data_IF_498590696184
#
_entry.id   IF_498590696184
#
_cell.length_a   1.000
_cell.length_b   1.000
_cell.length_c   1.000
_cell.angle_alpha   90.00
_cell.angle_beta   90.00
_cell.angle_gamma   90.00
#
_symmetry.space_group_name_H-M   'P 1'
#
loop_
_entity.id
_entity.type
_entity.pdbx_description
1 polymer ?
#
# COMPACT_ATOMS: atom_id res chain seq x y z
N UNK A 1 -36.46 15.97 -35.76
CA UNK A 1 -36.73 17.30 -35.00
C UNK A 1 -37.46 17.01 -33.42
N UNK A 2 -37.22 18.24 -32.59
CA UNK A 2 -37.38 17.84 -30.72
C UNK A 2 -37.05 17.04 -30.25
N UNK A 3 -36.44 17.55 -28.93
CA UNK A 3 -35.97 18.75 -28.66
C UNK A 3 -34.84 18.49 -27.42
N UNK A 4 -34.05 19.21 -27.13
CA UNK A 4 -33.15 19.82 -26.32
C UNK A 4 -33.94 19.59 -24.69
N UNK A 5 -33.26 18.74 -23.69
CA UNK A 5 -33.40 19.24 -22.31
C UNK A 5 -32.24 19.38 -21.83
N UNK A 6 -31.54 20.40 -21.70
CA UNK A 6 -30.26 20.93 -20.85
C UNK A 6 -30.78 21.29 -19.28
N UNK A 7 -30.07 20.85 -18.74
CA UNK A 7 -30.63 20.66 -17.18
C UNK A 7 -29.60 20.90 -16.56
N UNK A 8 -29.49 22.24 -16.55
CA UNK A 8 -28.28 23.35 -15.31
C UNK A 8 -29.22 23.21 -14.28
N UNK A 9 -28.48 22.48 -13.49
CA UNK A 9 -28.65 22.47 -12.01
C UNK A 9 -28.11 23.53 -11.24
N UNK A 10 -28.64 24.24 -10.71
CA UNK A 10 -28.48 26.00 -9.95
C UNK A 10 -28.04 24.85 -8.96
N UNK A 11 -26.87 24.93 -8.13
CA UNK A 11 -26.60 25.47 -6.63
C UNK A 11 -27.87 25.85 -5.81
N UNK A 12 -28.28 24.82 -5.12
CA UNK A 12 -28.84 24.83 -3.90
C UNK A 12 -29.14 23.43 -3.10
N UNK A 13 -28.65 23.07 -2.00
CA UNK A 13 -28.41 21.56 -1.53
C UNK A 13 -30.36 21.49 -1.19
N UNK A 14 -30.55 20.34 -1.88
CA UNK A 14 -31.57 18.85 -1.47
C UNK A 14 -31.05 17.97 -1.58
N UNK A 15 -30.67 16.78 -0.93
CA UNK A 15 -30.19 15.22 -1.46
C UNK A 15 -31.89 14.88 -1.95
N UNK A 16 -31.95 14.50 -3.18
CA UNK A 16 -32.72 13.56 -3.80
C UNK A 16 -31.92 12.51 -3.72
N UNK A 17 -32.08 11.20 -3.32
CA UNK A 17 -32.14 10.28 -3.50
C UNK A 17 -33.14 9.61 -4.74
N UNK A 18 -31.69 9.63 -5.73
CA UNK A 18 -32.61 9.05 -7.49
C UNK A 18 -32.63 7.73 -7.14
N UNK A 19 -33.15 6.78 -6.56
CA UNK A 19 -32.90 5.00 -6.64
C UNK A 19 -33.07 4.87 -8.35
N UNK A 20 -32.30 5.14 -8.85
CA UNK A 20 -31.59 4.74 -9.89
C UNK A 20 -31.75 3.32 -9.94
N UNK A 21 -32.97 2.48 -10.38
CA UNK A 21 -32.90 0.89 -10.36
C UNK A 21 -32.21 0.39 -11.56
N UNK A 22 -31.14 -0.43 -11.44
CA UNK A 22 -30.08 -1.21 -12.50
C UNK A 22 -30.72 -1.85 -12.83
N UNK A 23 -31.37 -1.11 -14.95
CA UNK A 23 -31.44 -1.86 -15.38
C UNK A 23 -30.20 -3.22 -15.57
N UNK A 24 -31.11 -4.41 -15.77
CA UNK A 24 -30.13 -5.28 -15.85
C UNK A 24 -29.15 -5.33 -17.05
N UNK A 25 -28.23 -4.53 -17.24
CA UNK A 25 -27.40 -4.58 -18.40
C UNK A 25 -26.15 -5.53 -18.25
N UNK A 26 -26.73 -6.59 -19.24
CA UNK A 26 -26.20 -8.25 -19.21
C UNK A 26 -24.78 -7.55 -19.83
N UNK A 27 -23.96 -7.89 -19.34
CA UNK A 27 -21.90 -7.80 -19.26
C UNK A 27 -22.03 -8.64 -20.67
N UNK A 28 -21.10 -7.79 -21.75
CA UNK A 28 -20.74 -8.78 -22.48
C UNK A 28 -19.31 -9.55 -22.55
N UNK A 29 -18.94 -10.04 -23.28
CA UNK A 29 -17.98 -10.85 -23.27
C UNK A 29 -16.81 -10.04 -23.85
N UNK A 30 -17.35 -8.66 -24.56
CA UNK A 30 -16.30 -7.90 -25.03
C UNK A 30 -16.21 -6.56 -24.04
N UNK A 31 -17.01 -6.61 -23.26
CA UNK A 31 -16.68 -5.82 -21.86
C UNK A 31 -15.79 -6.51 -20.77
N UNK A 32 -16.11 -7.43 -20.34
CA UNK A 32 -15.22 -8.23 -19.22
C UNK A 32 -13.66 -8.23 -20.23
N UNK A 33 -13.47 -8.83 -21.50
CA UNK A 33 -12.24 -9.06 -21.83
C UNK A 33 -11.48 -7.25 -22.21
N UNK A 34 -12.19 -6.48 -22.26
CA UNK A 34 -11.75 -5.00 -22.37
C UNK A 34 -11.15 -4.62 -20.68
N UNK A 35 -12.34 -5.21 -19.57
CA UNK A 35 -11.61 -4.69 -18.82
C UNK A 35 -10.59 -6.24 -18.26
N UNK A 36 -10.47 -6.81 -18.29
CA UNK A 36 -9.23 -8.22 -17.50
C UNK A 36 -8.19 -7.39 -18.48
N UNK A 37 -8.20 -6.54 -19.87
CA UNK A 37 -7.00 -6.02 -20.93
C UNK A 37 -6.56 -4.80 -20.09
N UNK A 38 -7.43 -4.18 -19.57
CA UNK A 38 -7.37 -2.93 -18.92
C UNK A 38 -6.12 -3.39 -17.64
N UNK A 39 -6.34 -4.33 -16.70
CA UNK A 39 -5.81 -4.84 -15.89
C UNK A 39 -4.77 -5.20 -15.92
N UNK A 40 -4.37 -5.59 -16.80
CA UNK A 40 -3.05 -6.14 -17.15
C UNK A 40 -2.30 -5.07 -17.75
N UNK A 41 -2.54 -3.91 -18.71
CA UNK A 41 -1.69 -3.08 -19.36
C UNK A 41 -1.49 -1.94 -18.49
N UNK A 42 -2.56 -1.88 -17.52
CA UNK A 42 -2.29 -0.39 -16.29
C UNK A 42 -2.38 -0.98 -15.20
N UNK A 43 -1.07 -2.06 -14.68
CA UNK A 43 -0.80 -2.16 -13.77
C UNK A 43 -0.66 -0.72 -12.59
N UNK A 44 -1.32 -0.79 -11.16
CA UNK A 44 -1.03 0.01 -10.11
C UNK A 44 0.14 -0.48 -9.19
N UNK A 45 0.83 0.62 -8.17
CA UNK A 45 1.04 -0.04 -7.19
C UNK A 45 2.77 -0.64 -7.48
N UNK A 46 3.41 -1.57 -6.23
CA UNK A 46 4.75 -2.25 -6.47
C UNK A 46 3.90 -3.90 -7.15
N UNK A 47 3.55 -3.67 -7.89
CA UNK A 47 2.98 -4.86 -8.64
C UNK A 47 4.59 -6.00 -9.21
N UNK A 48 5.68 -5.18 -9.62
CA UNK A 48 6.75 -5.93 -10.10
C UNK A 48 7.95 -6.62 -9.04
N UNK A 49 8.22 -7.71 -9.57
CA UNK A 49 8.66 -9.41 -8.77
C UNK A 49 7.45 -9.49 -7.96
N UNK A 50 6.26 -9.38 -7.80
CA UNK A 50 5.01 -9.43 -6.95
C UNK A 50 4.76 -11.41 -7.30
N UNK A 51 5.19 -12.05 -7.17
CA UNK A 51 4.62 -13.76 -7.79
C UNK A 51 3.31 -13.58 -7.71
N UNK A 52 2.42 -13.72 -6.21
CA UNK A 52 1.01 -13.83 -6.13
C UNK A 52 -0.03 -12.71 -7.21
N UNK A 53 0.52 -11.61 -7.52
CA UNK A 53 0.64 -10.49 -8.76
C UNK A 53 0.48 -11.66 -10.37
N UNK A 54 1.73 -11.94 -10.56
CA UNK A 54 2.53 -12.97 -11.61
C UNK A 54 1.21 -13.72 -11.91
N UNK A 55 0.84 -14.52 -11.21
CA UNK A 55 0.32 -16.05 -11.01
C UNK A 55 -1.01 -15.25 -11.65
N UNK A 56 -1.94 -14.11 -11.03
CA UNK A 56 -3.00 -13.99 -11.37
C UNK A 56 -3.21 -13.48 -12.74
N UNK A 57 -2.71 -12.51 -13.22
CA UNK A 57 -1.79 -12.31 -14.38
C UNK A 57 -1.87 -13.05 -15.40
N UNK A 58 -1.10 -14.15 -15.19
CA UNK A 58 -0.99 -15.75 -16.36
C UNK A 58 -2.58 -16.10 -16.12
N UNK A 59 -3.09 -16.25 -15.18
CA UNK A 59 -4.56 -16.77 -15.03
C UNK A 59 -5.57 -15.73 -16.26
N UNK A 60 -5.48 -14.29 -15.70
CA UNK A 60 -6.63 -13.94 -16.73
C UNK A 60 -6.09 -13.77 -17.70
N UNK A 61 -4.79 -13.94 -18.64
CA UNK A 61 -4.09 -13.97 -19.93
C UNK A 61 -5.17 -15.17 -20.54
N UNK A 62 -4.75 -16.41 -20.08
CA UNK A 62 -5.52 -17.70 -20.16
C UNK A 62 -7.35 -17.43 -20.30
N UNK A 63 -7.62 -17.22 -19.11
CA UNK A 63 -9.62 -16.77 -18.92
C UNK A 63 -9.95 -16.14 -19.91
N UNK A 64 -9.19 -15.05 -20.77
CA UNK A 64 -9.73 -14.30 -21.46
C UNK A 64 -9.50 -14.63 -22.94
N UNK A 65 -8.67 -15.73 -23.14
CA UNK A 65 -8.66 -16.78 -24.15
C UNK A 65 -9.93 -17.53 -24.71
N UNK A 66 -10.70 -17.92 -23.18
CA UNK A 66 -11.30 -18.60 -23.68
C UNK A 66 -12.87 -17.93 -23.58
N UNK A 67 -14.17 -18.91 -24.40
CA UNK A 67 -15.40 -19.01 -24.62
C UNK A 67 -16.26 -19.00 -23.75
N UNK A 68 -15.87 -18.32 -22.83
CA UNK A 68 -16.94 -18.79 -21.17
C UNK A 68 -16.88 -17.52 -20.29
N UNK A 69 -17.91 -16.62 -20.70
CA UNK A 69 -18.20 -15.35 -19.96
C UNK A 69 -18.27 -15.76 -18.36
N UNK A 70 -18.79 -16.70 -17.86
CA UNK A 70 -19.11 -16.86 -16.22
C UNK A 70 -17.86 -17.34 -15.48
N UNK A 71 -16.96 -17.61 -16.15
CA UNK A 71 -15.64 -17.80 -15.91
C UNK A 71 -14.22 -16.67 -16.03
N UNK A 72 -14.92 -15.89 -16.63
CA UNK A 72 -14.28 -14.88 -17.13
C UNK A 72 -14.20 -13.72 -16.25
N UNK A 73 -15.48 -13.50 -15.96
CA UNK A 73 -16.31 -12.86 -14.82
C UNK A 73 -15.77 -13.25 -13.51
N UNK A 74 -16.00 -14.50 -13.20
CA UNK A 74 -15.52 -14.90 -11.98
C UNK A 74 -13.71 -15.07 -11.28
N UNK A 75 -13.00 -14.93 -12.61
CA UNK A 75 -12.05 -15.04 -12.38
C UNK A 75 -11.26 -13.40 -11.94
N UNK A 76 -12.39 -12.68 -13.25
CA UNK A 76 -11.83 -11.06 -13.09
C UNK A 76 -11.90 -10.24 -11.40
N UNK A 77 -13.21 -11.35 -11.06
CA UNK A 77 -13.61 -10.10 -9.48
C UNK A 77 -12.82 -11.22 -8.44
N UNK A 78 -12.18 -12.41 -8.85
CA UNK A 78 -11.26 -12.63 -7.85
C UNK A 78 -9.86 -11.75 -7.45
N UNK A 79 -8.98 -11.20 -9.16
CA UNK A 79 -8.45 -10.94 -9.37
C UNK A 79 -8.65 -9.44 -8.67
N UNK A 80 -9.69 -8.55 -8.76
CA UNK A 80 -10.15 -7.15 -8.19
C UNK A 80 -10.22 -7.57 -6.44
N UNK A 81 -10.90 -8.71 -6.40
CA UNK A 81 -10.24 -8.49 -4.49
C UNK A 81 -9.12 -8.92 -3.99
N UNK A 82 -8.39 -9.49 -5.00
CA UNK A 82 -6.88 -9.50 -4.33
C UNK A 82 -6.27 -8.23 -4.73
N UNK A 83 -6.43 -7.24 -6.01
CA UNK A 83 -5.52 -6.72 -5.95
C UNK A 83 -5.90 -5.36 -5.50
N UNK A 84 -7.15 -5.31 -4.91
CA UNK A 84 -7.68 -4.31 -3.78
C UNK A 84 -6.92 -4.23 -2.69
N UNK A 85 -7.16 -5.43 -2.30
CA UNK A 85 -5.90 -5.56 -0.95
C UNK A 85 -4.71 -5.48 -0.84
N UNK A 86 -4.11 -5.49 -2.18
CA UNK A 86 -3.18 -5.16 -2.13
C UNK A 86 -2.66 -3.91 -2.39
N UNK A 87 -3.13 -3.39 -3.23
CA UNK A 87 -3.20 -2.06 -3.01
C UNK A 87 -3.75 -0.93 -1.67
N UNK A 88 -4.26 -1.44 -0.95
CA UNK A 88 -4.76 -1.24 0.41
C UNK A 88 -3.62 -1.70 1.80
N UNK A 89 -3.18 -2.74 1.44
CA UNK A 89 -2.10 -3.34 2.40
C UNK A 89 -0.85 -2.08 2.04
N UNK A 90 -0.25 -2.00 0.78
CA UNK A 90 0.63 -1.25 0.12
C UNK A 90 0.40 0.10 0.97
N UNK A 91 -0.38 1.18 0.94
CA UNK A 91 -0.82 1.99 1.40
C UNK A 91 -0.57 2.03 3.23
N UNK A 92 -1.15 0.70 3.16
CA UNK A 92 -0.46 0.76 4.77
C UNK A 92 0.97 0.83 4.87
N UNK A 93 1.78 0.13 4.86
CA UNK A 93 3.34 -0.27 4.53
C UNK A 93 3.67 1.60 4.30
N UNK A 94 3.33 2.24 3.31
CA UNK A 94 3.95 2.97 3.35
C UNK A 94 3.28 4.05 4.32
N UNK A 95 2.14 3.88 5.04
CA UNK A 95 1.49 4.93 5.73
C UNK A 95 2.75 4.79 7.24
N UNK A 96 2.87 3.49 7.78
CA UNK A 96 3.77 3.28 8.89
C UNK A 96 4.94 3.19 8.62
N UNK A 97 5.76 3.26 7.38
CA UNK A 97 7.10 3.95 7.03
C UNK A 97 7.33 5.22 7.23
N UNK A 98 6.33 5.64 6.94
CA UNK A 98 6.26 7.48 7.54
C UNK A 98 5.93 7.87 8.83
N UNK A 99 5.22 6.57 9.67
CA UNK A 99 4.94 6.93 10.96
C UNK A 99 6.38 7.00 11.76
N UNK A 100 6.88 5.89 11.36
CA UNK A 100 8.66 5.22 12.21
C UNK A 100 9.50 6.23 11.61
N UNK A 101 9.51 6.95 10.06
CA UNK A 101 10.35 8.48 10.50
C UNK A 101 9.97 9.75 11.22
N UNK A 102 8.56 9.42 11.51
CA UNK A 102 8.31 10.23 12.82
C UNK A 102 8.70 9.89 14.11
N UNK A 103 8.92 8.64 14.27
CA UNK A 103 9.25 7.78 15.78
C UNK A 103 10.28 8.26 15.94
N UNK A 104 11.10 7.87 14.69
CA UNK A 104 12.81 8.75 15.28
C UNK A 104 12.94 9.87 15.64
N UNK A 105 11.86 11.03 15.13
CA UNK A 105 12.69 11.96 15.96
C UNK A 105 11.84 12.54 17.05
N UNK A 106 10.11 11.62 17.36
CA UNK A 106 9.50 12.44 18.63
C UNK A 106 9.89 10.99 19.39
N UNK A 107 9.87 10.16 19.10
CA UNK A 107 10.06 9.32 20.33
C UNK A 107 11.01 8.76 20.74
N UNK A 108 11.65 8.50 19.98
CA UNK A 108 13.82 8.07 20.07
C UNK A 108 14.01 8.64 21.10
N UNK A 109 14.50 7.95 22.05
CA UNK A 109 15.35 8.68 23.13
C UNK A 109 16.85 7.95 23.52
N UNK A 110 17.17 7.12 22.66
CA UNK A 110 18.68 6.17 22.74
C UNK A 110 18.88 5.76 21.30
N UNK A 111 20.08 5.69 20.73
CA UNK A 111 20.58 5.04 19.91
C UNK A 111 19.99 3.79 19.19
N UNK A 112 19.79 2.89 20.47
CA UNK A 112 19.07 1.76 19.64
C UNK A 112 17.58 2.16 19.62
N UNK A 113 16.73 2.76 20.14
CA UNK A 113 15.76 2.90 19.32
C UNK A 113 15.45 4.13 18.35
N UNK A 114 16.07 4.90 17.76
CA UNK A 114 16.47 4.84 16.27
C UNK A 114 17.04 3.94 15.54
N UNK A 115 17.72 2.83 15.84
CA UNK A 115 18.49 1.52 15.14
C UNK A 115 17.01 0.61 15.03
N UNK A 116 16.45 0.66 15.99
CA UNK A 116 15.38 -0.07 16.03
C UNK A 116 14.13 0.30 15.10
N UNK A 117 13.58 1.47 15.10
CA UNK A 117 12.31 2.14 14.04
C UNK A 117 13.41 2.22 12.33
N UNK A 118 14.57 2.12 12.66
CA UNK A 118 15.33 2.51 11.43
C UNK A 118 15.28 0.67 10.66
N UNK A 119 15.19 -0.22 11.56
CA UNK A 119 14.98 -1.78 11.50
C UNK A 119 13.81 -1.90 10.68
N UNK A 120 12.22 -1.70 11.98
CA UNK A 120 11.23 -1.85 11.08
C UNK A 120 11.01 -1.07 10.29
N UNK A 121 11.79 0.07 9.58
CA UNK A 121 11.26 0.79 8.48
C UNK A 121 12.16 -0.02 7.12
N UNK A 122 13.41 -0.37 7.12
CA UNK A 122 13.44 -1.53 5.99
C UNK A 122 12.80 -2.70 5.75
N UNK A 123 12.74 -3.18 6.81
CA UNK A 123 11.59 -4.41 6.94
C UNK A 123 10.18 -4.04 6.62
N UNK A 124 9.87 -3.22 6.80
CA UNK A 124 8.38 -3.12 5.72
C UNK A 124 8.08 -2.39 4.03
N UNK A 125 8.91 -1.88 4.26
CA UNK A 125 9.32 -1.22 2.74
C UNK A 125 9.77 -2.24 2.31
N UNK A 126 10.55 -3.06 2.88
CA UNK A 126 10.31 -4.33 1.69
C UNK A 126 9.64 -5.55 1.51
N UNK A 127 9.05 -5.45 2.03
CA UNK A 127 7.36 -6.30 1.57
C UNK A 127 6.75 -5.63 0.94
N UNK A 128 6.52 -4.39 0.20
CA UNK A 128 5.98 -3.64 -1.24
C UNK A 128 5.83 -4.50 -2.11
N UNK A 129 7.05 -5.27 -2.39
CA UNK A 129 6.21 -6.31 -3.58
C UNK A 129 6.19 -7.90 -2.90
N UNK A 130 5.95 -8.12 -1.73
CA UNK A 130 5.62 -9.55 -1.47
C UNK A 130 4.54 -10.17 -1.46
N UNK A 131 3.49 -11.25 -1.35
CA UNK A 131 2.41 -11.41 -1.07
C UNK A 131 1.50 -10.97 -0.06
N UNK A 132 0.40 -10.80 -0.24
CA UNK A 132 -0.55 -10.51 0.56
C UNK A 132 -0.78 -10.54 1.90
N UNK A 133 -0.40 -12.28 2.14
CA UNK A 133 0.01 -12.30 3.49
C UNK A 133 1.02 -12.25 4.22
N UNK A 134 2.52 -11.86 3.31
CA UNK A 134 3.39 -11.41 3.81
C UNK A 134 3.31 -10.01 4.09
N UNK A 135 2.70 -9.05 3.35
CA UNK A 135 2.08 -7.90 3.72
C UNK A 135 1.90 -7.38 5.18
N UNK A 136 0.77 -8.21 5.75
CA UNK A 136 -0.25 -8.24 6.78
C UNK A 136 0.84 -8.74 8.04
N UNK A 137 1.82 -9.61 7.47
CA UNK A 137 2.50 -10.21 8.56
C UNK A 137 3.27 -9.18 9.31
N UNK A 138 4.27 -8.41 7.69
CA UNK A 138 5.24 -7.70 8.16
C UNK A 138 4.81 -6.10 8.64
N UNK A 139 3.37 -6.04 8.40
CA UNK A 139 2.66 -4.45 9.15
C UNK A 139 2.53 -4.78 10.87
N UNK A 140 2.82 -6.25 11.24
CA UNK A 140 1.83 -6.84 12.24
C UNK A 140 3.53 -7.20 13.02
N UNK A 141 4.48 -7.17 12.41
CA UNK A 141 5.74 -7.72 13.11
C UNK A 141 6.40 -6.28 13.25
N UNK A 142 6.19 -5.34 12.20
CA UNK A 142 6.31 -4.20 12.87
C UNK A 142 5.60 -2.89 13.21
N UNK A 143 4.31 -3.43 13.91
CA UNK A 143 3.66 -2.03 14.70
C UNK A 143 4.51 -1.72 16.18
N UNK A 144 5.13 -2.11 16.79
CA UNK A 144 5.67 -2.20 18.41
C UNK A 144 6.65 -0.78 18.45
N UNK A 145 6.57 -0.02 19.20
CA UNK A 145 6.94 0.73 19.94
C UNK A 145 8.38 0.47 20.47
N UNK A 146 9.72 1.42 20.69
CA UNK A 146 10.76 0.66 21.14
C UNK A 146 10.34 0.41 22.14
N UNK A 147 11.14 -0.50 22.71
CA UNK A 147 10.18 -1.02 24.41
C UNK A 147 11.78 0.16 25.44
N UNK A 148 10.49 0.77 26.67
CA UNK A 148 11.40 1.71 27.25
C UNK A 148 12.28 1.15 28.18
N UNK A 149 12.52 -0.10 28.30
CA UNK A 149 14.12 -0.41 28.85
C UNK A 149 15.27 -0.39 28.37
N UNK A 150 15.82 0.10 27.09
CA UNK A 150 16.31 0.74 26.71
C UNK A 150 17.40 2.14 27.69
N UNK A 151 16.63 2.90 28.40
CA UNK A 151 16.84 3.96 28.68
C UNK A 151 17.08 4.26 30.23
N UNK A 152 17.77 3.15 30.39
CA UNK A 152 18.77 2.45 31.58
C UNK A 152 20.05 2.28 31.78
N UNK A 153 20.49 2.46 30.67
CA UNK A 153 22.04 3.01 30.76
C UNK A 153 22.36 4.44 31.36
N UNK A 154 22.52 3.79 32.49
CA UNK A 154 23.31 4.81 33.95
C UNK A 154 24.28 5.87 33.14
N UNK A 155 23.79 7.27 33.31
CA UNK A 155 24.82 8.45 33.06
C UNK A 155 26.00 8.70 33.40
N UNK A 156 26.38 7.75 34.22
CA UNK A 156 27.67 7.86 35.06
C UNK A 156 28.82 7.44 34.52
N UNK A 157 29.00 7.33 33.37
CA UNK A 157 30.60 6.82 32.61
C UNK A 157 30.80 7.90 31.81
N UNK A 158 29.94 8.97 31.44
CA UNK A 158 30.83 9.80 30.46
C UNK A 158 32.05 10.83 30.73
N UNK A 159 33.16 10.04 30.93
CA UNK A 159 34.13 10.64 31.47
C UNK A 159 34.90 11.95 29.75
N UNK A 160 34.55 13.24 30.57
CA UNK A 160 35.45 13.90 29.21
C UNK A 160 37.01 13.81 29.54
N UNK A 161 37.73 12.97 29.04
CA UNK A 161 39.46 12.98 28.85
C UNK A 161 39.72 14.07 27.54
N UNK A 162 40.01 15.61 28.10
CA UNK A 162 40.10 15.85 26.65
C UNK A 162 41.89 16.12 26.79
N UNK A 163 42.21 15.23 25.91
CA UNK A 163 43.88 15.54 25.05
C UNK A 163 43.91 16.46 24.38
N UNK A 164 44.27 17.92 24.55
CA UNK A 164 44.85 18.97 23.65
C UNK A 164 46.17 18.73 23.62
N UNK A 165 46.45 18.08 22.99
CA UNK A 165 48.10 17.99 22.12
C UNK A 165 48.08 19.11 21.12
N UNK A 166 47.94 20.41 21.30
CA UNK A 166 48.59 21.03 20.25
C UNK A 166 49.71 22.15 20.24
N UNK A 167 50.91 21.41 20.43
CA UNK A 167 52.34 22.13 20.00
C UNK A 167 52.34 22.83 18.92
N UNK A 168 52.09 23.48 18.86
CA UNK A 168 52.55 24.78 17.44
C UNK A 168 53.51 25.77 18.29
N UNK A 169 54.81 25.27 18.08
CA UNK A 169 56.24 26.55 18.04
C UNK A 169 55.75 27.19 16.29
N UNK A 170 55.91 28.18 16.83
CA UNK A 170 56.44 29.13 15.65
C UNK A 170 57.09 30.37 15.94
#
# INVERSE_FOLDING_TARGET
MNRKLILTVLALGIFAEIYAYPNGEKTTEAEVNAKIEQAIQNPLGHFQNNKEYEEFVEQLEIIKSLQDLEKKEKFYKNFQKYNNRRLELERDIECRAKQLEKEVHTSATSVECIRFYYSQKIKIEAALTDTNAQKERSLLENSEPCPASVAGVDESDFYYGSYYDDDYDY
#
